data_IF_558973879603
#
_entry.id   IF_558973879603
#
_cell.length_a   1.000
_cell.length_b   1.000
_cell.length_c   1.000
_cell.angle_alpha   90.00
_cell.angle_beta   90.00
_cell.angle_gamma   90.00
#
_symmetry.space_group_name_H-M   'P 1'
#
loop_
_entity.id
_entity.type
_entity.pdbx_description
1 polymer ?
#
# COMPACT_ATOMS: atom_id res chain seq x y z
N UNK A 1 5.57 19.87 14.53
CA UNK A 1 4.35 18.47 14.50
C UNK A 1 4.79 17.91 13.33
N UNK A 2 5.28 16.90 13.54
CA UNK A 2 5.65 16.17 11.64
C UNK A 2 4.60 14.75 12.06
N UNK A 3 3.55 14.94 11.70
CA UNK A 3 2.44 13.80 11.33
C UNK A 3 3.65 12.67 10.90
N UNK A 4 3.47 11.40 11.82
CA UNK A 4 3.68 10.18 11.66
C UNK A 4 2.96 9.61 10.16
N UNK A 5 3.71 9.93 9.14
CA UNK A 5 2.89 9.06 7.81
C UNK A 5 3.14 8.03 8.05
N UNK A 6 2.36 6.72 9.14
CA UNK A 6 2.59 5.55 9.03
C UNK A 6 1.74 4.61 8.79
N UNK A 7 1.81 3.71 8.35
CA UNK A 7 0.27 2.51 7.95
C UNK A 7 -0.46 2.23 9.08
N UNK A 8 0.04 2.87 10.77
CA UNK A 8 -0.32 2.54 11.92
C UNK A 8 -2.12 3.38 11.72
N UNK A 9 -1.81 4.84 10.66
CA UNK A 9 -2.95 5.38 10.59
C UNK A 9 -4.28 5.05 9.67
N UNK A 10 -4.10 4.03 8.95
CA UNK A 10 -4.79 3.27 8.15
C UNK A 10 -5.83 2.20 8.67
N UNK A 11 -7.04 1.59 8.80
CA UNK A 11 -6.82 0.92 9.31
C UNK A 11 -6.50 -0.59 9.04
N UNK A 12 -6.07 -1.84 9.23
CA UNK A 12 -5.88 -3.02 8.71
C UNK A 12 -6.40 -3.21 7.60
N UNK A 13 -7.97 -3.50 7.30
CA UNK A 13 -8.52 -4.29 6.44
C UNK A 13 -8.48 -3.20 5.20
N UNK A 14 -7.95 -2.03 5.45
CA UNK A 14 -7.73 -0.66 3.84
C UNK A 14 -6.10 -0.76 3.69
N UNK A 15 -5.25 -1.53 4.74
CA UNK A 15 -4.09 -1.67 4.78
C UNK A 15 -3.77 -2.82 3.51
N UNK A 16 -5.03 -3.94 4.04
CA UNK A 16 -4.91 -5.20 2.91
C UNK A 16 -4.87 -4.48 1.59
N UNK A 17 -6.09 -4.00 1.62
CA UNK A 17 -6.82 -3.54 0.65
C UNK A 17 -6.00 -2.56 -0.59
N UNK A 18 -5.26 -1.48 -0.18
CA UNK A 18 -4.31 -0.90 -0.60
C UNK A 18 -3.43 -2.03 -0.95
N UNK A 19 -2.82 -2.70 -0.21
CA UNK A 19 -1.30 -3.98 -0.62
C UNK A 19 -2.01 -4.95 -1.90
N UNK A 20 -3.31 -5.40 -1.91
CA UNK A 20 -4.00 -6.15 -3.04
C UNK A 20 -3.66 -5.40 -4.61
N UNK A 21 -3.99 -4.05 -4.20
CA UNK A 21 -4.08 -3.00 -5.30
C UNK A 21 -2.89 -3.16 -5.95
N UNK A 22 -1.90 -3.03 -5.16
CA UNK A 22 -0.76 -2.42 -5.66
C UNK A 22 0.05 -3.65 -6.23
N UNK A 23 -0.44 -4.90 -5.84
CA UNK A 23 0.01 -6.29 -6.30
C UNK A 23 -0.78 -6.83 -8.07
N UNK A 24 -1.48 -6.33 -7.53
CA UNK A 24 -2.84 -6.54 -8.92
C UNK A 24 -2.16 -5.73 -10.06
N UNK A 25 -1.55 -4.53 -9.20
CA UNK A 25 -1.68 -2.76 -10.34
C UNK A 25 -0.32 -3.57 -10.82
N UNK A 26 1.08 -4.65 -10.24
CA UNK A 26 2.52 -4.51 -10.63
C UNK A 26 2.07 -6.19 -11.73
N UNK A 27 0.57 -7.04 -11.21
CA UNK A 27 0.92 -7.97 -11.99
C UNK A 27 0.13 -7.35 -14.01
N UNK A 28 -0.50 -5.94 -13.53
CA UNK A 28 -0.92 -5.94 -15.03
C UNK A 28 0.09 -4.89 -15.40
N UNK A 29 1.60 -5.30 -15.42
CA UNK A 29 2.69 -4.34 -15.78
C UNK A 29 3.00 -2.93 -15.55
N UNK A 30 2.58 -2.56 -14.40
CA UNK A 30 2.84 -1.38 -14.28
C UNK A 30 4.48 -1.57 -13.20
N UNK A 31 4.70 -0.47 -13.40
CA UNK A 31 6.41 -0.14 -12.17
C UNK A 31 6.06 -0.57 -10.82
N UNK A 32 6.89 -0.86 -9.81
CA UNK A 32 6.70 -0.86 -8.19
C UNK A 32 6.35 0.90 -8.00
N UNK A 33 6.58 1.44 -8.78
CA UNK A 33 6.77 3.18 -8.33
C UNK A 33 5.45 3.57 -8.65
N UNK A 34 4.56 3.34 -10.13
CA UNK A 34 3.36 3.68 -10.68
C UNK A 34 3.03 3.27 -9.76
N UNK A 35 2.83 2.15 -9.48
CA UNK A 35 1.45 0.72 -8.57
C UNK A 35 1.41 1.70 -7.55
N UNK A 36 2.59 2.49 -7.02
CA UNK A 36 2.55 3.19 -5.39
C UNK A 36 1.74 4.33 -5.71
N UNK A 37 2.22 4.76 -6.26
CA UNK A 37 1.09 6.41 -7.22
C UNK A 37 -0.35 5.89 -7.59
N UNK A 38 -0.44 4.73 -8.06
CA UNK A 38 -1.91 4.54 -8.32
C UNK A 38 -2.74 4.26 -7.29
N UNK A 39 -2.17 3.52 -6.28
CA UNK A 39 -2.77 2.85 -5.38
C UNK A 39 -2.98 3.78 -4.29
N UNK A 40 -1.38 4.90 -4.01
CA UNK A 40 -1.83 6.02 -3.14
C UNK A 40 -3.65 6.99 -3.30
N UNK A 41 -3.36 7.52 -4.86
CA UNK A 41 -4.48 7.80 -5.27
C UNK A 41 -5.88 7.32 -5.32
N UNK A 42 -6.16 5.90 -5.22
CA UNK A 42 -7.05 4.94 -5.03
C UNK A 42 -7.72 5.05 -3.65
N UNK A 43 -7.24 5.30 -2.72
CA UNK A 43 -7.22 5.09 -1.22
C UNK A 43 -7.08 6.36 -0.67
N UNK A 44 -6.66 7.50 -1.46
CA UNK A 44 -6.79 8.79 -1.01
C UNK A 44 -5.89 8.73 0.27
N UNK A 45 -4.45 7.89 0.26
CA UNK A 45 -3.28 8.11 0.93
C UNK A 45 -2.20 8.51 0.29
N UNK A 46 -1.20 8.65 1.23
CA UNK A 46 -0.04 9.52 0.94
C UNK A 46 1.07 8.11 0.03
N UNK A 47 2.07 8.42 -0.94
CA UNK A 47 3.25 7.38 -1.19
C UNK A 47 3.74 6.75 0.26
N UNK A 48 3.98 7.63 0.95
CA UNK A 48 4.80 7.43 2.41
C UNK A 48 3.87 6.36 3.38
N UNK A 49 2.74 6.30 3.18
CA UNK A 49 1.74 5.27 3.60
C UNK A 49 1.85 4.01 2.72
N UNK A 50 1.79 4.20 1.51
CA UNK A 50 1.36 2.86 0.57
C UNK A 50 3.07 2.12 0.41
N UNK A 51 4.31 3.01 0.90
CA UNK A 51 5.85 2.19 1.07
C UNK A 51 5.44 1.46 2.75
N UNK A 52 5.08 1.91 3.15
CA UNK A 52 4.97 1.43 4.75
C UNK A 52 4.09 -0.15 4.82
N UNK A 53 2.90 -0.12 4.02
CA UNK A 53 1.69 -0.81 3.80
C UNK A 53 2.20 -2.16 3.43
N UNK A 54 3.41 -1.71 1.81
CA UNK A 54 3.47 -2.71 0.99
C UNK A 54 4.97 -3.37 1.93
N UNK A 55 6.00 -2.65 2.93
CA UNK A 55 6.30 -3.56 3.45
C UNK A 55 5.88 -4.26 4.74
N UNK A 56 4.36 -3.79 5.65
CA UNK A 56 3.93 -4.37 6.31
C UNK A 56 3.32 -5.59 5.66
N UNK A 57 3.08 -5.75 4.37
CA UNK A 57 2.12 -6.78 3.79
C UNK A 57 3.47 -7.72 3.24
N UNK A 58 4.34 -7.49 2.87
CA UNK A 58 5.38 -8.15 2.42
C UNK A 58 6.11 -9.05 4.18
N UNK A 59 5.97 -8.36 5.15
CA UNK A 59 6.12 -9.15 6.47
C UNK A 59 5.00 -9.93 7.08
N UNK A 60 3.91 -9.72 6.54
CA UNK A 60 2.84 -10.48 7.37
C UNK A 60 1.91 -11.17 5.75
N UNK A 61 3.05 -11.35 4.86
CA UNK A 61 2.44 -12.48 3.76
C UNK A 61 1.21 -12.29 3.13
N UNK A 62 0.91 -11.02 3.06
CA UNK A 62 -0.19 -10.50 1.76
C UNK A 62 0.02 -10.60 0.76
N UNK A 63 -1.55 -10.95 0.27
CA UNK A 63 -2.49 -11.43 0.64
C UNK A 63 -2.35 -12.75 1.07
N UNK A 64 -3.09 -13.57 1.74
CA UNK A 64 -3.17 -14.85 1.87
C UNK A 64 -3.37 -15.84 0.80
N UNK A 65 -2.52 -16.45 -0.11
CA UNK A 65 -3.19 -17.36 -1.22
C UNK A 65 -3.81 -18.49 -0.58
#
# INVERSE_FOLDING_TARGET
MARKETASQVPLEQRKAIFLALVEAQDKGQSVEESRVTAAKQFEVTETQVKAIEREGLDNEWPPL
#
